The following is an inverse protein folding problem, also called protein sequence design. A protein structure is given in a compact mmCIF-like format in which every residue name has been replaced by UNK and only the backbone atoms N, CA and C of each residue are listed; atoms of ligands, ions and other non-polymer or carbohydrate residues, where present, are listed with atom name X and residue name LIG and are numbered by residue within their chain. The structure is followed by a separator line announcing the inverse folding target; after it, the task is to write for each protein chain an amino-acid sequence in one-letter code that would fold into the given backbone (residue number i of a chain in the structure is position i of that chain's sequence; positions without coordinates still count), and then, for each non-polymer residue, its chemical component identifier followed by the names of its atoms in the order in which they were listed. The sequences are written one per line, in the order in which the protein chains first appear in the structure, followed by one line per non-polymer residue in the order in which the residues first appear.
data_IF_115840499166
#
_entry.id   IF_115840499166
#
_cell.length_a   1.000
_cell.length_b   1.000
_cell.length_c   1.000
_cell.angle_alpha   90.00
_cell.angle_beta   90.00
_cell.angle_gamma   90.00
#
_symmetry.space_group_name_H-M   'P 1'
#
loop_
_entity.id
_entity.type
_entity.pdbx_description
1 polymer ?
#
# COMPACT_ATOMS: atom_id res chain seq x y z
N UNK A 1 -41.82 33.92 -10.07
CA UNK A 1 -41.27 32.84 -9.45
C UNK A 1 -40.05 32.72 -10.98
N UNK A 2 -38.69 33.03 -10.09
CA UNK A 2 -37.36 33.37 -10.36
C UNK A 2 -36.90 31.69 -10.81
N UNK A 3 -37.09 31.06 -11.34
CA UNK A 3 -36.27 29.77 -11.33
C UNK A 3 -34.52 29.88 -11.21
N UNK A 4 -33.62 30.32 -10.51
CA UNK A 4 -32.13 29.84 -10.48
C UNK A 4 -31.99 29.36 -11.49
N UNK A 5 -30.77 29.81 -12.14
CA UNK A 5 -30.21 28.83 -13.05
C UNK A 5 -29.44 27.82 -12.40
N UNK A 6 -29.67 26.50 -13.31
CA UNK A 6 -29.04 25.03 -12.82
C UNK A 6 -27.97 24.98 -12.82
N UNK A 7 -26.82 26.26 -13.56
CA UNK A 7 -25.09 26.14 -13.25
C UNK A 7 -24.63 27.01 -11.64
N UNK A 8 -25.67 27.61 -11.10
CA UNK A 8 -25.66 27.54 -9.70
C UNK A 8 -25.64 26.91 -8.65
N UNK A 9 -26.22 25.55 -9.02
CA UNK A 9 -26.41 24.44 -8.32
C UNK A 9 -24.85 23.51 -8.66
N UNK A 10 -24.99 23.25 -9.68
CA UNK A 10 -23.63 22.53 -9.95
C UNK A 10 -22.42 23.31 -9.64
N UNK A 11 -22.02 24.59 -9.73
CA UNK A 11 -21.16 25.12 -9.30
C UNK A 11 -20.83 25.41 -7.71
N UNK A 12 -22.09 25.18 -7.09
CA UNK A 12 -21.94 24.80 -5.25
C UNK A 12 -21.44 23.09 -4.95
N UNK A 13 -22.03 22.33 -5.89
CA UNK A 13 -21.58 20.50 -5.63
C UNK A 13 -19.95 20.69 -6.16
N UNK A 14 -19.49 21.56 -6.82
CA UNK A 14 -18.03 21.45 -7.62
C UNK A 14 -17.41 22.11 -6.65
N UNK A 15 -17.46 23.13 -5.84
CA UNK A 15 -16.61 23.93 -4.74
C UNK A 15 -16.76 23.30 -3.23
N UNK A 16 -17.46 21.91 -2.84
CA UNK A 16 -17.66 22.02 -1.73
C UNK A 16 -17.14 20.24 -1.95
N UNK A 17 -16.79 19.75 -2.90
CA UNK A 17 -15.12 18.99 -2.82
C UNK A 17 -14.21 19.22 -2.95
N UNK A 18 -13.69 20.12 -2.90
CA UNK A 18 -12.31 21.06 -2.94
C UNK A 18 -11.50 21.12 -1.20
N UNK A 19 -12.94 21.01 -0.30
CA UNK A 19 -12.16 21.27 1.24
C UNK A 19 -12.62 20.15 1.60
N UNK A 20 -11.85 18.46 1.91
CA UNK A 20 -11.55 18.21 2.74
C UNK A 20 -9.92 18.38 3.78
N UNK A 21 -10.11 19.01 4.80
CA UNK A 21 -9.24 19.05 5.59
C UNK A 21 -8.59 17.96 6.04
N UNK A 22 -8.03 17.00 5.23
CA UNK A 22 -7.13 15.66 5.88
C UNK A 22 -5.62 15.91 5.48
N UNK A 23 -4.74 16.29 6.04
CA UNK A 23 -3.49 16.20 5.96
C UNK A 23 -3.01 15.28 5.15
N UNK A 24 -1.66 15.15 3.98
CA UNK A 24 -0.82 14.33 3.51
C UNK A 24 -1.14 13.10 3.76
N UNK A 25 -1.76 12.31 4.17
CA UNK A 25 -2.43 10.95 3.97
C UNK A 25 -1.22 10.05 3.05
N UNK A 26 0.12 9.77 3.16
CA UNK A 26 0.83 9.33 2.29
C UNK A 26 0.17 7.99 2.29
N UNK A 27 0.30 7.46 1.09
CA UNK A 27 -0.47 5.78 1.25
C UNK A 27 0.61 4.99 1.33
N UNK A 28 0.78 3.90 2.76
CA UNK A 28 1.85 3.43 3.17
C UNK A 28 2.84 3.43 2.34
N UNK A 29 2.45 2.14 1.20
CA UNK A 29 3.91 2.34 0.25
C UNK A 29 4.82 3.30 -0.19
N UNK A 30 3.59 4.67 -0.83
CA UNK A 30 4.59 5.61 -0.73
C UNK A 30 5.66 6.24 -0.09
N UNK A 31 5.13 5.56 1.34
CA UNK A 31 5.88 6.65 2.66
C UNK A 31 7.17 5.39 2.90
N UNK A 32 7.28 4.52 2.76
CA UNK A 32 8.39 2.78 2.57
C UNK A 32 9.21 3.17 1.37
N UNK A 33 8.24 3.31 0.46
CA UNK A 33 9.11 3.68 -0.73
C UNK A 33 10.46 4.79 -0.90
N UNK A 34 9.71 6.05 0.02
CA UNK A 34 10.72 7.14 0.58
C UNK A 34 11.35 6.80 1.23
N UNK A 35 11.13 6.11 2.66
CA UNK A 35 12.57 5.62 3.13
C UNK A 35 13.37 4.77 2.75
N UNK A 36 13.19 3.88 2.17
CA UNK A 36 13.91 3.40 0.86
C UNK A 36 15.02 4.35 0.02
N UNK A 37 14.23 4.87 -0.63
CA UNK A 37 14.95 6.09 -1.64
C UNK A 37 15.83 7.48 -0.09
N UNK A 38 15.29 7.33 0.81
CA UNK A 38 16.10 8.42 1.39
C UNK A 38 17.61 7.60 2.02
N UNK A 39 17.23 6.14 2.62
CA UNK A 39 18.01 5.35 2.88
C UNK A 39 19.08 5.01 2.08
N UNK A 40 19.10 4.58 0.76
CA UNK A 40 19.71 5.02 -0.08
C UNK A 40 19.54 3.38 -0.61
N UNK A 41 18.59 2.61 -0.62
CA UNK A 41 17.87 1.17 -0.39
C UNK A 41 18.21 0.98 -2.00
N UNK A 42 18.66 0.45 -2.82
CA UNK A 42 18.30 -0.28 -4.27
C UNK A 42 16.91 -1.72 -4.10
N UNK A 43 15.93 -1.03 -4.73
CA UNK A 43 14.78 -2.01 -4.56
C UNK A 43 13.89 -1.95 -5.67
N UNK A 44 13.05 -2.92 -6.15
CA UNK A 44 12.31 -2.82 -6.84
C UNK A 44 10.78 -3.06 -6.51
N UNK A 45 9.70 -2.72 -7.05
CA UNK A 45 8.38 -2.15 -6.32
C UNK A 45 7.76 -3.42 -7.52
N UNK A 46 6.36 -3.80 -6.47
CA UNK A 46 5.12 -4.60 -7.43
C UNK A 46 6.17 -5.82 -8.13
N UNK A 47 6.86 -6.44 -7.62
CA UNK A 47 7.18 -7.55 -8.04
C UNK A 47 6.28 -8.84 -8.17
N UNK A 48 5.37 -9.18 -8.86
CA UNK A 48 5.27 -10.55 -8.81
C UNK A 48 5.73 -11.97 -8.55
N UNK A 49 5.16 -12.99 -7.21
CA UNK A 49 6.17 -13.94 -7.67
C UNK A 49 6.20 -15.36 -8.52
N UNK A 50 7.16 -15.95 -8.72
CA UNK A 50 7.15 -16.98 -10.32
C UNK A 50 5.92 -17.87 -10.79
N UNK A 51 4.92 -18.11 -9.67
CA UNK A 51 3.70 -18.37 -9.81
C UNK A 51 2.66 -17.60 -10.09
N UNK A 52 3.02 -16.64 -9.82
CA UNK A 52 1.53 -15.67 -10.44
C UNK A 52 0.46 -15.42 -8.79
N UNK A 53 1.09 -16.18 -7.68
CA UNK A 53 -0.04 -15.97 -6.44
C UNK A 53 0.07 -14.57 -5.54
N UNK A 54 1.27 -13.99 -5.57
CA UNK A 54 1.62 -13.07 -4.88
C UNK A 54 2.01 -11.87 -5.39
N UNK A 55 1.99 -10.67 -4.87
CA UNK A 55 2.84 -9.29 -5.09
C UNK A 55 3.76 -8.98 -4.01
N UNK A 56 5.21 -8.88 -4.22
CA UNK A 56 6.06 -8.31 -3.33
C UNK A 56 6.13 -6.57 -3.92
N UNK A 57 5.39 -6.16 -2.42
CA UNK A 57 5.82 -4.42 -2.59
C UNK A 57 6.89 -4.24 -2.81
N UNK A 58 7.98 -4.56 -1.95
CA UNK A 58 9.27 -4.00 -2.22
C UNK A 58 10.39 -5.53 -2.15
N UNK A 59 10.78 -5.70 -3.19
CA UNK A 59 12.09 -6.83 -3.84
C UNK A 59 13.13 -5.80 -3.35
N UNK A 60 13.96 -6.41 -2.45
CA UNK A 60 15.61 -6.13 -2.09
C UNK A 60 16.42 -6.64 -1.97
N UNK A 61 17.48 -6.55 -2.26
CA UNK A 61 18.81 -7.85 -2.50
C UNK A 61 19.67 -7.12 -1.61
N UNK A 62 20.02 -7.12 -0.58
CA UNK A 62 20.91 -6.28 0.53
C UNK A 62 22.29 -7.27 0.03
N UNK A 63 22.38 -8.50 -0.01
CA UNK A 63 23.42 -9.20 -0.39
C UNK A 63 22.92 -10.17 -1.66
N UNK A 64 24.46 -10.19 -2.28
CA UNK A 64 24.02 -11.35 -3.96
C UNK A 64 23.51 -12.31 -3.33
N UNK A 65 22.51 -12.78 -4.34
CA UNK A 65 21.62 -14.18 -3.90
C UNK A 65 20.60 -13.96 -2.39
N UNK A 66 20.54 -13.05 -1.75
CA UNK A 66 19.30 -12.63 -0.50
C UNK A 66 18.78 -12.05 -0.99
N UNK A 67 17.20 -12.70 -0.99
CA UNK A 67 16.19 -11.78 -1.43
C UNK A 67 14.94 -11.61 -0.46
N UNK A 68 15.11 -10.62 -0.22
CA UNK A 68 13.89 -9.76 0.94
C UNK A 68 13.13 -9.17 0.36
N UNK A 69 11.96 -9.36 1.00
CA UNK A 69 10.34 -9.12 0.52
C UNK A 69 9.83 -8.26 2.10
N UNK A 70 9.72 -6.73 1.49
CA UNK A 70 9.41 -5.88 2.49
C UNK A 70 8.03 -5.54 2.03
N UNK A 71 6.81 -6.33 2.91
CA UNK A 71 5.80 -6.45 2.90
C UNK A 71 5.01 -4.88 3.97
N UNK A 72 4.20 -4.05 2.83
CA UNK A 72 3.42 -3.52 3.76
C UNK A 72 2.14 -3.98 3.94
N UNK A 73 1.81 -3.96 5.64
CA UNK A 73 0.52 -4.47 6.33
C UNK A 73 -0.47 -3.43 6.28
N UNK A 74 -1.94 -3.62 5.98
CA UNK A 74 -2.24 -2.31 6.44
C UNK A 74 -3.08 -2.64 7.45
N UNK A 75 -4.11 -1.99 8.36
CA UNK A 75 -4.86 -2.22 9.65
C UNK A 75 -6.22 -3.20 9.12
N UNK A 76 -6.84 -3.07 8.07
CA UNK A 76 -8.02 -4.17 7.62
C UNK A 76 -7.33 -5.12 7.62
N UNK A 77 -6.13 -5.62 7.42
CA UNK A 77 -6.03 -7.07 7.43
C UNK A 77 -5.46 -7.68 8.75
N UNK A 78 -5.56 -6.99 10.11
CA UNK A 78 -5.21 -7.39 11.02
C UNK A 78 -7.08 -7.58 11.87
N UNK A 79 -7.14 -8.50 12.76
CA UNK A 79 -8.28 -8.62 14.07
C UNK A 79 -8.17 -7.09 14.70
N UNK A 80 -9.46 -6.80 15.23
CA UNK A 80 -9.72 -5.43 15.58
C UNK A 80 -9.54 -5.84 16.85
N UNK A 81 -9.83 -6.91 17.88
CA UNK A 81 -9.53 -7.73 18.90
C UNK A 81 -7.69 -7.92 19.36
N UNK A 82 -7.43 -8.57 18.50
CA UNK A 82 -6.31 -9.70 18.57
C UNK A 82 -4.85 -8.97 17.99
N UNK A 83 -5.36 -8.21 17.00
CA UNK A 83 -3.69 -7.69 16.23
C UNK A 83 -3.51 -8.98 15.44
N UNK A 84 -3.99 -9.93 15.27
CA UNK A 84 -3.55 -11.38 14.77
C UNK A 84 -3.94 -11.03 13.04
N UNK A 85 -2.86 -11.20 12.33
CA UNK A 85 -3.30 -11.19 10.97
C UNK A 85 -3.82 -12.36 10.06
N UNK A 86 -5.39 -11.72 9.57
CA UNK A 86 -6.05 -12.45 8.45
C UNK A 86 -5.66 -13.51 7.58
N UNK A 87 -6.69 -14.07 8.18
CA UNK A 87 -5.94 -15.61 6.69
C UNK A 87 -5.61 -15.15 5.65
N UNK A 88 -6.35 -14.45 4.55
CA UNK A 88 -5.31 -14.20 2.96
C UNK A 88 -4.12 -13.23 3.58
N UNK A 89 -4.04 -12.49 4.49
CA UNK A 89 -3.12 -11.82 4.41
C UNK A 89 -1.46 -13.09 4.90
N UNK A 90 -1.98 -13.58 5.77
CA UNK A 90 -1.21 -15.03 6.59
C UNK A 90 -0.77 -16.03 4.78
N UNK A 91 -2.07 -16.20 3.86
CA UNK A 91 -1.55 -16.76 3.04
C UNK A 91 -0.80 -16.40 1.97
N UNK A 92 -0.68 -14.94 2.33
CA UNK A 92 -0.08 -14.22 1.17
C UNK A 92 1.57 -14.22 1.74
N UNK A 93 1.61 -14.09 2.68
CA UNK A 93 3.09 -14.34 3.44
C UNK A 93 3.46 -15.59 3.11
N UNK A 94 2.59 -16.57 3.20
CA UNK A 94 2.94 -17.87 3.49
C UNK A 94 3.96 -18.28 1.89
N UNK A 95 3.19 -17.87 1.16
CA UNK A 95 3.62 -17.99 -0.56
C UNK A 95 4.62 -17.30 -1.10
N UNK A 96 5.05 -16.30 -0.23
CA UNK A 96 6.34 -15.51 -0.35
C UNK A 96 7.31 -16.33 0.02
N UNK A 97 7.24 -16.93 1.18
CA UNK A 97 8.29 -17.55 1.75
C UNK A 97 8.49 -19.17 1.05
N UNK A 98 7.60 -19.59 0.70
CA UNK A 98 7.88 -20.66 -0.24
C UNK A 98 8.09 -20.27 -1.68
N UNK A 99 8.21 -19.34 -2.13
CA UNK A 99 8.41 -18.43 -3.35
C UNK A 99 10.26 -18.41 -3.08
N UNK A 100 10.79 -18.47 -1.67
CA UNK A 100 12.59 -18.30 -1.35
C UNK A 100 12.52 -16.96 -0.93
N UNK A 101 11.41 -16.03 -0.77
CA UNK A 101 11.83 -14.49 -0.16
C UNK A 101 11.88 -14.25 1.53
N UNK A 102 12.94 -14.23 1.66
CA UNK A 102 12.97 -13.85 3.58
C UNK A 102 12.36 -12.91 3.45
N UNK A 103 11.12 -12.88 4.69
CA UNK A 103 10.14 -11.79 5.42
C UNK A 103 10.58 -10.94 6.47
N UNK A 104 10.68 -10.10 6.16
CA UNK A 104 10.64 -9.11 7.12
C UNK A 104 9.57 -7.58 7.28
N UNK A 105 8.87 -7.84 8.80
CA UNK A 105 7.64 -7.20 8.96
C UNK A 105 8.40 -6.26 10.17
#
# INVERSE_FOLDING_TARGET
MDQLPDSLLRQADAKAAAEQPGADVKFPPLMVASILEQLKVEFQAGQSTQDGLAVVHFALEPQPGRQVALQVLFEYQHTSNTGQLLGPAQFETRVLEMNGWERRL
#
